data_IF_638972178951
#
_entry.id   IF_638972178951
#
_cell.length_a   1.000
_cell.length_b   1.000
_cell.length_c   1.000
_cell.angle_alpha   90.00
_cell.angle_beta   90.00
_cell.angle_gamma   90.00
#
_symmetry.space_group_name_H-M   'P 1'
#
loop_
_entity.id
_entity.type
_entity.pdbx_description
1 polymer ?
#
# COMPACT_ATOMS: atom_id res chain seq x y z
N UNK A 1 -1.04 -15.96 -5.27
CA UNK A 1 -2.04 -15.87 -5.28
C UNK A 1 -2.12 -15.03 -3.87
N UNK A 2 -3.09 -14.46 -4.24
CA UNK A 2 -3.99 -14.09 -2.64
C UNK A 2 -4.42 -15.24 -1.98
N UNK A 3 -4.50 -15.63 -0.78
CA UNK A 3 -5.16 -16.73 0.09
C UNK A 3 -6.51 -16.52 0.51
N UNK A 4 -6.75 -15.34 0.86
CA UNK A 4 -7.36 -14.43 2.03
C UNK A 4 -7.41 -14.71 3.31
N UNK A 5 -6.14 -15.48 3.69
CA UNK A 5 -6.35 -15.57 5.21
C UNK A 5 -5.23 -14.29 6.12
N UNK A 6 -6.10 -13.69 7.25
CA UNK A 6 -5.38 -12.34 7.96
C UNK A 6 -5.52 -12.90 9.25
N UNK A 7 -4.89 -12.01 10.35
CA UNK A 7 -4.40 -11.68 11.09
C UNK A 7 -4.10 -10.61 11.38
N UNK A 8 -5.34 -9.53 12.69
CA UNK A 8 -5.72 -8.33 12.70
C UNK A 8 -5.45 -7.81 11.42
N UNK A 9 -6.49 -7.85 10.76
CA UNK A 9 -6.67 -7.46 9.35
C UNK A 9 -5.48 -7.35 8.55
N UNK A 10 -4.34 -7.84 8.51
CA UNK A 10 -3.37 -7.93 7.63
C UNK A 10 -2.61 -9.31 7.10
N UNK A 11 -2.79 -9.94 5.68
CA UNK A 11 -2.94 -11.06 5.32
C UNK A 11 -1.43 -11.72 6.19
N UNK A 12 -2.30 -13.02 6.58
CA UNK A 12 -0.88 -14.02 6.99
C UNK A 12 0.21 -14.59 5.77
N UNK A 13 1.45 -14.13 6.10
CA UNK A 13 2.70 -14.57 5.09
C UNK A 13 2.71 -15.81 4.96
N UNK A 14 2.91 -16.60 4.07
CA UNK A 14 2.80 -18.59 3.91
C UNK A 14 3.74 -18.66 2.67
N UNK A 15 4.02 -20.16 2.41
CA UNK A 15 4.42 -20.26 0.72
C UNK A 15 3.40 -20.43 -0.36
N UNK A 16 1.98 -20.14 0.11
CA UNK A 16 1.44 -20.02 -0.91
C UNK A 16 0.73 -18.65 -1.12
N UNK A 17 0.98 -17.64 -0.61
CA UNK A 17 0.84 -16.16 -0.01
C UNK A 17 2.32 -15.72 -1.07
N UNK A 18 1.28 -14.86 -1.98
CA UNK A 18 2.40 -13.79 -2.78
C UNK A 18 3.05 -12.40 -2.02
N UNK A 19 3.16 -12.84 -0.68
CA UNK A 19 4.24 -11.98 0.24
C UNK A 19 5.43 -11.43 -0.55
N UNK A 20 6.20 -10.57 -0.28
CA UNK A 20 6.95 -10.20 -0.32
C UNK A 20 7.71 -9.05 0.25
N UNK A 21 9.05 -9.35 0.35
CA UNK A 21 9.98 -7.93 0.80
C UNK A 21 10.64 -7.11 -0.17
N UNK A 22 10.43 -5.60 -0.75
CA UNK A 22 10.72 -5.70 -1.74
C UNK A 22 11.61 -3.92 -2.00
N UNK A 23 12.71 -4.02 -2.30
CA UNK A 23 13.70 -3.52 -2.60
C UNK A 23 14.45 -2.99 -1.13
N UNK A 24 14.32 -4.33 -0.58
CA UNK A 24 15.32 -4.02 0.66
C UNK A 24 16.91 -3.29 0.61
N UNK A 25 17.15 -1.82 0.84
CA UNK A 25 18.18 -1.26 0.28
C UNK A 25 18.47 -0.47 1.98
N UNK A 26 20.14 -0.17 2.07
CA UNK A 26 21.24 -0.68 0.87
C UNK A 26 21.34 -2.07 1.34
N UNK A 27 21.49 -2.97 0.49
CA UNK A 27 22.35 -4.25 1.08
C UNK A 27 23.60 -4.11 0.16
N UNK A 28 24.70 -3.66 0.87
CA UNK A 28 25.99 -3.22 0.30
C UNK A 28 26.86 -4.61 -0.09
N UNK A 29 27.16 -5.23 -1.16
CA UNK A 29 27.93 -6.22 -1.45
C UNK A 29 28.90 -5.84 -1.99
N UNK A 30 30.32 -6.20 -2.43
CA UNK A 30 31.25 -6.33 -3.41
C UNK A 30 31.06 -6.82 -4.63
N UNK A 31 31.14 -5.69 -5.30
CA UNK A 31 31.13 -6.58 -7.04
C UNK A 31 32.74 -6.51 -7.32
N UNK A 32 32.90 -7.48 -8.20
CA UNK A 32 34.56 -7.87 -8.64
C UNK A 32 34.99 -6.74 -10.16
N UNK A 33 35.91 -5.73 -10.11
CA UNK A 33 35.96 -4.49 -10.84
C UNK A 33 36.20 -5.09 -11.82
N UNK A 34 35.73 -4.44 -13.13
CA UNK A 34 36.97 -4.54 -14.30
C UNK A 34 38.20 -5.16 -15.35
N UNK A 35 38.85 -4.63 -14.32
CA UNK A 35 39.97 -4.63 -14.55
C UNK A 35 41.11 -4.24 -13.22
N UNK A 36 42.62 -4.62 -12.80
CA UNK A 36 42.58 -6.22 -12.47
C UNK A 36 42.11 -6.06 -11.03
N UNK A 37 41.72 -7.27 -10.62
CA UNK A 37 41.43 -7.78 -9.11
C UNK A 37 42.14 -7.17 -7.98
N UNK A 38 41.01 -6.26 -7.44
CA UNK A 38 42.02 -5.63 -6.51
C UNK A 38 40.83 -6.34 -5.49
N UNK A 39 41.58 -6.79 -3.97
CA UNK A 39 40.47 -7.50 -3.25
C UNK A 39 40.05 -6.53 -2.35
N UNK A 40 38.99 -6.49 -2.16
CA UNK A 40 37.69 -7.49 -1.90
C UNK A 40 36.79 -7.45 -2.63
N UNK A 41 37.07 -6.09 -3.68
CA UNK A 41 35.94 -6.00 -4.72
C UNK A 41 35.69 -4.22 -4.09
N UNK A 42 34.75 -3.82 -5.20
CA UNK A 42 34.07 -2.05 -5.22
C UNK A 42 33.19 -2.36 -4.52
N UNK A 43 32.56 -1.88 -3.42
CA UNK A 43 31.42 -2.28 -2.27
C UNK A 43 30.17 -1.17 -2.90
N UNK A 44 29.21 -1.87 -3.54
CA UNK A 44 28.15 -0.89 -4.25
C UNK A 44 26.37 -1.48 -3.35
N UNK A 45 25.84 -0.90 -2.97
CA UNK A 45 24.89 -0.88 -2.77
C UNK A 45 23.94 -1.72 -3.58
N UNK A 46 23.04 -2.81 -3.50
CA UNK A 46 22.06 -3.33 -4.18
C UNK A 46 20.38 -3.45 -3.82
N UNK A 47 19.67 -3.23 -4.44
CA UNK A 47 18.48 -3.47 -3.60
C UNK A 47 18.29 -4.81 -4.10
N UNK A 48 17.59 -5.54 -2.35
CA UNK A 48 17.13 -7.25 -2.49
C UNK A 48 16.19 -7.51 -1.94
N UNK A 49 15.55 -8.78 -2.30
CA UNK A 49 13.87 -8.95 -2.82
C UNK A 49 14.16 -10.04 -1.69
N UNK A 50 12.89 -10.51 -1.30
CA UNK A 50 12.25 -11.92 -0.79
C UNK A 50 11.14 -11.98 -0.96
N UNK A 51 10.72 -13.38 -2.01
CA UNK A 51 9.39 -14.09 -1.80
C UNK A 51 9.16 -15.16 -0.88
N UNK A 52 8.12 -14.99 -0.41
CA UNK A 52 7.36 -16.04 0.62
C UNK A 52 7.05 -17.11 -0.39
N UNK A 53 7.13 -16.93 -1.52
CA UNK A 53 7.04 -18.61 -2.12
C UNK A 53 8.50 -19.76 -1.68
N UNK A 54 9.74 -18.71 -1.42
CA UNK A 54 10.80 -19.35 -0.82
C UNK A 54 10.50 -19.75 0.95
N UNK A 55 9.96 -19.99 1.48
CA UNK A 55 9.41 -20.31 2.75
C UNK A 55 9.75 -21.80 3.19
N UNK A 56 10.44 -22.01 4.42
CA UNK A 56 10.46 -23.12 5.00
C UNK A 56 10.40 -23.03 6.24
N UNK A 57 10.95 -24.26 6.89
CA UNK A 57 10.36 -24.23 8.44
C UNK A 57 9.38 -23.45 9.21
N UNK A 58 8.52 -23.27 8.36
CA UNK A 58 7.40 -22.48 9.04
C UNK A 58 6.18 -23.49 9.38
N UNK A 59 4.97 -23.58 9.36
CA UNK A 59 4.14 -24.14 10.33
C UNK A 59 4.46 -25.52 10.11
N UNK A 60 3.72 -26.55 11.09
CA UNK A 60 3.70 -28.15 10.84
C UNK A 60 2.31 -28.51 10.38
N UNK A 61 1.45 -28.17 11.30
CA UNK A 61 0.08 -28.26 11.20
C UNK A 61 -0.72 -27.53 10.69
N UNK A 62 -0.77 -26.09 11.01
CA UNK A 62 -1.63 -25.14 10.44
C UNK A 62 -1.31 -25.10 8.91
N UNK A 63 -2.07 -25.53 7.81
CA UNK A 63 -1.73 -24.78 6.42
C UNK A 63 -2.68 -24.01 5.55
N UNK A 64 -2.17 -22.77 5.02
CA UNK A 64 -3.32 -21.54 4.11
C UNK A 64 -2.90 -22.60 2.48
N UNK A 65 -3.93 -22.76 1.98
CA UNK A 65 -3.86 -23.51 0.37
C UNK A 65 -3.15 -23.89 0.60
N UNK A 66 -2.64 -25.76 1.62
CA UNK A 66 -2.50 -25.99 1.66
C UNK A 66 -0.32 -26.25 2.01
N UNK A 67 -0.12 -25.35 2.47
CA UNK A 67 1.79 -24.92 2.08
C UNK A 67 1.70 -24.43 3.68
N UNK A 68 2.83 -24.29 3.99
CA UNK A 68 3.62 -24.27 5.15
C UNK A 68 3.59 -22.41 5.73
N UNK A 69 3.46 -22.08 6.49
CA UNK A 69 2.56 -20.72 7.17
C UNK A 69 4.11 -19.71 8.06
N UNK A 70 4.11 -18.91 7.33
CA UNK A 70 5.69 -17.87 8.00
C UNK A 70 5.10 -17.97 9.73
N UNK A 71 5.66 -18.33 11.03
CA UNK A 71 6.11 -17.79 12.13
C UNK A 71 7.42 -17.50 12.68
N UNK A 72 7.02 -16.57 13.92
CA UNK A 72 8.09 -15.98 14.41
C UNK A 72 9.42 -16.92 14.69
N UNK A 73 11.06 -16.81 14.80
CA UNK A 73 11.70 -17.06 15.20
C UNK A 73 11.91 -18.33 14.46
N UNK A 74 11.03 -19.12 13.62
CA UNK A 74 11.24 -20.69 13.48
C UNK A 74 11.55 -20.21 11.65
N UNK A 75 10.28 -20.01 10.89
CA UNK A 75 10.40 -19.75 9.63
C UNK A 75 11.33 -19.05 8.57
N UNK A 76 11.30 -18.93 7.80
CA UNK A 76 12.70 -18.19 7.14
C UNK A 76 12.34 -18.47 5.80
N UNK A 77 12.67 -17.84 4.76
CA UNK A 77 12.54 -17.43 3.18
C UNK A 77 14.20 -18.07 2.77
N UNK A 78 14.44 -19.19 2.23
CA UNK A 78 15.73 -19.67 1.93
C UNK A 78 16.32 -18.77 1.08
N UNK A 79 16.23 -17.99 0.47
CA UNK A 79 17.25 -17.19 -0.40
C UNK A 79 16.25 -15.72 -0.56
N UNK A 80 17.50 -14.69 -0.70
CA UNK A 80 16.71 -13.23 -1.24
C UNK A 80 17.38 -13.13 -2.77
N UNK A 81 16.75 -11.87 -2.99
CA UNK A 81 17.29 -11.83 -4.93
C UNK A 81 18.13 -10.37 -5.27
N UNK A 82 18.69 -10.00 -6.18
CA UNK A 82 18.62 -8.75 -6.53
C UNK A 82 20.08 -8.57 -6.45
N UNK A 83 20.95 -9.00 -5.81
CA UNK A 83 22.26 -9.09 -4.75
C UNK A 83 22.88 -9.09 -6.10
N UNK A 84 23.02 -10.52 -7.00
CA UNK A 84 23.72 -11.58 -7.36
C UNK A 84 25.08 -10.89 -8.18
N UNK A 85 25.27 -9.72 -8.71
CA UNK A 85 26.40 -9.03 -9.41
C UNK A 85 27.22 -8.51 -8.70
N UNK A 86 27.03 -8.38 -7.34
CA UNK A 86 28.04 -8.20 -5.31
C UNK A 86 28.47 -9.97 -5.49
N UNK A 87 29.23 -10.46 -6.40
CA UNK A 87 29.77 -11.64 -6.28
C UNK A 87 31.10 -12.11 -5.82
N UNK A 88 32.10 -10.93 -5.40
CA UNK A 88 33.54 -10.40 -5.41
C UNK A 88 33.50 -11.77 -4.19
N UNK A 89 35.06 -11.59 -3.78
CA UNK A 89 35.39 -13.01 -2.91
C UNK A 89 34.77 -12.73 -1.38
N UNK A 90 34.25 -11.63 -1.15
CA UNK A 90 33.74 -10.44 0.24
C UNK A 90 32.20 -10.40 -0.02
N UNK A 91 31.54 -10.45 -0.83
CA UNK A 91 29.69 -10.49 -1.27
C UNK A 91 29.60 -9.33 -0.39
N UNK A 92 28.76 -9.79 0.62
CA UNK A 92 27.92 -8.88 1.38
C UNK A 92 28.51 -8.31 2.66
N UNK A 93 29.14 -7.15 2.73
CA UNK A 93 29.81 -6.35 4.07
C UNK A 93 29.66 -6.70 5.04
N UNK A 94 28.35 -7.31 5.61
CA UNK A 94 28.75 -8.14 7.58
C UNK A 94 28.10 -9.39 6.43
N UNK A 95 27.69 -10.15 5.79
CA UNK A 95 27.43 -11.56 6.14
C UNK A 95 28.16 -12.45 4.62
N UNK A 96 29.05 -11.87 4.04
CA UNK A 96 29.66 -12.80 3.39
C UNK A 96 28.83 -13.52 2.08
N UNK A 97 27.81 -12.82 2.28
CA UNK A 97 26.41 -13.86 1.22
C UNK A 97 26.04 -12.56 0.09
N UNK A 98 25.93 -12.82 -1.18
CA UNK A 98 24.53 -12.26 -2.16
C UNK A 98 23.86 -12.80 -2.38
N UNK A 99 23.17 -13.91 -1.62
CA UNK A 99 22.08 -14.20 -1.76
C UNK A 99 20.89 -15.23 -0.59
N UNK A 100 21.58 -14.52 0.55
CA UNK A 100 21.39 -15.57 1.43
C UNK A 100 19.93 -15.33 2.05
N UNK A 101 19.45 -15.75 3.04
CA UNK A 101 17.98 -15.95 3.71
C UNK A 101 17.44 -14.63 4.26
N UNK A 102 16.22 -14.75 4.16
CA UNK A 102 15.25 -13.83 4.59
C UNK A 102 15.11 -14.30 5.87
N UNK A 103 14.95 -13.33 7.07
CA UNK A 103 14.25 -13.30 8.37
C UNK A 103 13.09 -12.49 9.01
N UNK A 104 12.40 -12.39 9.54
CA UNK A 104 11.16 -11.49 10.04
C UNK A 104 11.66 -10.95 11.55
N UNK A 105 11.43 -10.16 11.79
CA UNK A 105 11.78 -8.80 13.12
C UNK A 105 10.28 -8.62 13.80
N UNK A 106 9.40 -8.87 12.73
CA UNK A 106 8.08 -8.62 13.71
C UNK A 106 7.56 -9.54 13.24
N UNK A 107 5.96 -9.78 13.80
CA UNK A 107 4.90 -10.75 13.83
C UNK A 107 3.62 -10.15 14.58
N UNK A 108 2.64 -10.70 14.12
CA UNK A 108 0.85 -10.45 15.12
C UNK A 108 1.32 -10.70 16.64
N UNK A 109 0.44 -9.58 17.53
CA UNK A 109 0.82 -9.29 18.87
C UNK A 109 -0.30 -11.13 19.82
N UNK A 110 -1.13 -11.40 18.80
CA UNK A 110 -1.99 -11.80 19.83
C UNK A 110 -2.36 -13.43 18.43
N UNK A 111 -2.53 -13.05 17.16
CA UNK A 111 -2.51 -14.80 16.54
C UNK A 111 -1.46 -15.52 16.21
N UNK A 112 -1.57 -16.60 16.87
CA UNK A 112 -0.72 -17.69 17.03
C UNK A 112 -1.22 -18.89 16.04
N UNK A 113 0.38 -19.62 15.80
CA UNK A 113 0.02 -20.99 14.45
C UNK A 113 0.77 -21.90 15.08
N UNK A 114 0.82 -23.06 15.40
CA UNK A 114 1.58 -23.77 16.09
C UNK A 114 2.69 -23.46 17.52
N UNK A 115 1.57 -22.50 18.50
CA UNK A 115 2.03 -21.65 19.23
C UNK A 115 2.68 -20.57 19.11
N UNK A 116 3.19 -20.36 18.19
CA UNK A 116 4.05 -18.94 17.46
C UNK A 116 3.30 -17.88 16.87
N UNK A 117 3.85 -16.70 17.26
CA UNK A 117 2.80 -15.55 16.33
C UNK A 117 3.01 -15.82 15.08
N UNK A 118 2.12 -15.54 14.41
CA UNK A 118 2.41 -15.72 12.74
C UNK A 118 2.72 -13.76 12.23
N UNK A 119 3.55 -14.13 10.71
CA UNK A 119 3.95 -13.35 10.05
C UNK A 119 3.05 -12.77 9.29
N UNK A 120 2.94 -11.33 9.13
CA UNK A 120 1.71 -10.85 8.01
C UNK A 120 2.07 -9.58 7.11
N UNK A 121 1.14 -8.82 6.32
CA UNK A 121 1.44 -7.87 6.23
C UNK A 121 2.03 -6.36 7.13
N UNK A 122 2.96 -6.28 6.49
CA UNK A 122 3.24 -4.66 7.28
C UNK A 122 4.66 -5.48 8.44
N UNK A 123 4.49 -6.95 8.34
CA UNK A 123 5.43 -6.98 9.54
C UNK A 123 7.26 -7.07 9.13
N UNK A 124 8.15 -6.58 9.61
CA UNK A 124 9.46 -6.27 8.99
C UNK A 124 10.17 -7.52 8.71
N UNK A 125 10.93 -7.24 7.78
CA UNK A 125 12.07 -8.51 7.44
C UNK A 125 13.43 -7.57 7.16
N UNK A 126 14.11 -8.96 7.47
CA UNK A 126 15.99 -8.17 6.59
C UNK A 126 16.61 -9.53 6.22
N UNK A 127 17.33 -9.22 4.97
CA UNK A 127 17.77 -10.16 3.94
C UNK A 127 18.97 -10.16 4.26
N UNK A 128 19.32 -11.36 3.08
CA UNK A 128 20.70 -11.87 2.66
C UNK A 128 21.48 -12.04 3.54
N UNK A 129 21.19 -12.92 5.05
CA UNK A 129 21.44 -12.99 5.72
C UNK A 129 22.52 -14.21 5.53
N UNK A 130 23.42 -14.54 6.89
CA UNK A 130 24.65 -15.37 7.31
C UNK A 130 23.34 -16.46 8.25
N UNK A 131 22.78 -15.95 8.72
CA UNK A 131 22.01 -16.62 10.21
C UNK A 131 22.76 -16.98 11.26
N UNK A 132 23.08 -16.08 12.28
CA UNK A 132 21.56 -15.08 12.49
C UNK A 132 22.12 -13.19 11.62
N UNK A 133 23.32 -13.18 10.87
CA UNK A 133 23.47 -11.78 10.93
C UNK A 133 22.98 -11.34 9.84
N UNK A 134 22.28 -9.99 9.53
CA UNK A 134 21.30 -9.86 8.47
C UNK A 134 22.64 -8.76 7.06
N UNK A 135 22.66 -8.71 6.25
CA UNK A 135 23.53 -7.62 5.98
C UNK A 135 22.74 -6.24 4.98
N UNK A 136 21.36 -6.08 5.62
CA UNK A 136 20.40 -4.60 5.36
C UNK A 136 19.80 -4.73 6.76
N UNK A 137 19.09 -3.35 6.65
CA UNK A 137 18.38 -2.61 7.45
C UNK A 137 17.23 -3.69 7.43
N UNK A 138 15.78 -3.56 8.43
CA UNK A 138 14.60 -3.98 8.23
C UNK A 138 13.47 -3.56 7.49
N UNK A 139 12.85 -3.95 6.87
CA UNK A 139 11.81 -3.43 5.94
C UNK A 139 10.68 -4.02 5.76
N UNK A 140 9.87 -3.79 4.89
CA UNK A 140 8.24 -3.75 4.89
C UNK A 140 8.40 -5.11 4.44
N UNK A 141 7.68 -6.14 4.91
CA UNK A 141 6.93 -7.64 4.02
C UNK A 141 5.37 -7.25 3.93
N UNK A 142 5.46 -7.51 2.56
CA UNK A 142 4.51 -6.59 2.05
C UNK A 142 3.20 -8.17 1.05
N UNK A 143 2.27 -8.62 2.11
CA UNK A 143 1.00 -9.20 1.31
C UNK A 143 -0.33 -8.05 0.72
N UNK A 144 -1.25 -8.89 1.43
CA UNK A 144 -2.58 -7.83 0.75
C UNK A 144 -2.84 -7.64 2.75
N UNK A 145 -3.86 -6.63 2.44
CA UNK A 145 -4.86 -6.11 3.44
C UNK A 145 -5.85 -6.56 3.65
N UNK A 146 -7.00 -6.44 4.40
CA UNK A 146 -8.44 -6.80 4.36
C UNK A 146 -9.07 -5.30 5.37
N UNK A 147 -10.18 -5.63 4.96
CA UNK A 147 -11.39 -5.19 5.76
C UNK A 147 -12.64 -6.52 5.76
N UNK A 148 -12.91 -6.95 7.10
CA UNK A 148 -14.02 -8.19 7.46
C UNK A 148 -13.36 -9.29 6.72
N UNK A 149 -12.60 -10.16 6.25
CA UNK A 149 -11.96 -11.23 5.71
C UNK A 149 -12.02 -11.21 4.18
N UNK A 150 -12.40 -9.74 3.69
CA UNK A 150 -12.44 -10.07 1.84
C UNK A 150 -11.74 -8.55 1.65
N UNK A 151 -10.57 -9.11 0.51
CA UNK A 151 -9.64 -7.89 0.27
C UNK A 151 -10.30 -7.11 -1.34
N UNK A 152 -9.83 -5.84 -0.64
CA UNK A 152 -10.62 -4.57 -1.32
C UNK A 152 -10.48 -4.67 -2.26
N UNK A 153 -9.85 -4.87 -3.24
CA UNK A 153 -10.17 -5.42 -4.66
C UNK A 153 -12.01 -6.44 -4.87
N UNK A 154 -11.64 -7.26 -4.39
CA UNK A 154 -12.90 -8.06 -4.14
C UNK A 154 -14.50 -7.33 -4.01
N UNK A 155 -14.00 -6.48 -2.71
CA UNK A 155 -15.07 -5.48 -2.09
C UNK A 155 -15.39 -4.26 -3.29
N UNK A 156 -14.86 -4.08 -3.65
CA UNK A 156 -14.66 -2.97 -5.29
C UNK A 156 -15.39 -3.52 -6.14
N UNK A 157 -14.87 -4.78 -6.79
CA UNK A 157 -15.32 -4.80 -8.04
C UNK A 157 -16.92 -5.75 -7.70
N UNK A 158 -16.92 -6.18 -6.23
CA UNK A 158 -18.11 -6.91 -6.33
C UNK A 158 -19.86 -5.53 -6.12
N UNK A 159 -18.99 -4.33 -5.89
CA UNK A 159 -20.17 -3.01 -6.06
C UNK A 159 -19.81 -2.40 -7.45
N UNK A 160 -19.18 -2.87 -8.40
CA UNK A 160 -18.66 -2.23 -9.77
C UNK A 160 -18.71 -0.76 -9.64
N UNK A 161 -16.95 -0.81 -8.54
CA UNK A 161 -16.67 0.42 -8.38
C UNK A 161 -15.32 -0.07 -8.85
N UNK A 162 -14.83 1.11 -9.89
CA UNK A 162 -13.72 1.28 -10.57
C UNK A 162 -12.49 1.76 -10.18
N UNK A 163 -12.05 1.42 -9.19
CA UNK A 163 -10.47 1.95 -8.48
C UNK A 163 -9.59 2.13 -9.58
N UNK A 164 -8.65 2.76 -9.91
CA UNK A 164 -8.12 2.52 -10.86
C UNK A 164 -7.06 4.32 -10.01
N UNK A 165 -5.64 4.41 -10.77
CA UNK A 165 -5.13 5.73 -10.71
C UNK A 165 -5.01 6.62 -11.60
N UNK A 166 -5.21 8.27 -11.14
CA UNK A 166 -6.20 9.28 -12.23
C UNK A 166 -5.86 9.61 -13.50
N UNK A 167 -4.68 9.24 -13.85
CA UNK A 167 -3.88 9.73 -14.84
C UNK A 167 -4.01 8.16 -16.23
N UNK A 168 -4.33 7.37 -15.74
CA UNK A 168 -4.84 6.30 -16.47
C UNK A 168 -6.75 6.71 -17.23
N UNK A 169 -6.96 7.03 -16.41
CA UNK A 169 -9.03 7.53 -16.51
C UNK A 169 -9.78 6.69 -17.59
N UNK A 170 -10.09 5.08 -16.99
CA UNK A 170 -10.06 4.03 -17.50
C UNK A 170 -11.90 4.69 -17.61
N UNK A 171 -12.89 5.75 -17.44
CA UNK A 171 -13.92 6.12 -17.04
C UNK A 171 -14.83 6.13 -18.14
N UNK A 172 -15.95 5.65 -17.65
CA UNK A 172 -16.48 6.02 -19.50
C UNK A 172 -17.58 7.39 -18.90
N UNK A 173 -17.16 8.10 -19.76
CA UNK A 173 -17.83 9.47 -20.01
C UNK A 173 -18.40 9.94 -20.94
N UNK A 174 -19.14 8.71 -21.59
CA UNK A 174 -20.68 8.37 -22.60
C UNK A 174 -20.91 8.78 -21.30
N UNK A 175 -21.61 7.78 -20.28
CA UNK A 175 -22.12 7.69 -19.26
C UNK A 175 -21.85 8.60 -18.14
N UNK A 176 -21.41 10.19 -18.08
CA UNK A 176 -21.01 11.07 -17.27
C UNK A 176 -19.86 10.43 -16.49
N UNK A 177 -19.72 8.88 -16.29
CA UNK A 177 -18.36 9.19 -15.53
C UNK A 177 -17.21 9.86 -15.70
N UNK A 178 -16.39 10.10 -14.50
CA UNK A 178 -15.03 10.97 -14.36
C UNK A 178 -14.04 9.77 -13.49
N UNK A 179 -12.74 10.10 -13.63
CA UNK A 179 -11.72 9.49 -12.79
C UNK A 179 -11.42 10.63 -11.69
N UNK A 180 -12.37 10.02 -9.94
CA UNK A 180 -12.36 11.03 -9.67
C UNK A 180 -11.64 11.31 -7.98
N UNK A 181 -11.37 11.75 -7.46
CA UNK A 181 -10.08 11.73 -6.04
C UNK A 181 -11.37 12.12 -5.21
N UNK A 182 -11.53 10.41 -4.38
CA UNK A 182 -12.97 10.09 -3.63
C UNK A 182 -12.11 10.81 -2.24
N UNK A 183 -10.75 11.17 -2.18
CA UNK A 183 -10.48 12.02 -0.98
C UNK A 183 -10.00 13.28 -1.84
N UNK A 184 -10.32 14.26 -1.51
CA UNK A 184 -9.64 15.42 -2.43
C UNK A 184 -8.39 15.93 -2.18
N UNK A 185 -7.92 16.24 -3.03
CA UNK A 185 -6.54 16.83 -3.07
C UNK A 185 -6.18 18.42 -2.14
N UNK A 186 -7.26 18.75 -1.71
CA UNK A 186 -7.29 20.36 -1.01
C UNK A 186 -6.35 19.78 0.00
N UNK A 187 -6.82 18.60 0.80
CA UNK A 187 -5.56 18.18 2.07
C UNK A 187 -4.16 18.53 1.66
N UNK A 188 -3.74 18.25 0.96
CA UNK A 188 -1.87 17.75 0.23
C UNK A 188 -1.93 19.33 -0.49
N UNK A 189 -2.85 20.11 -1.20
CA UNK A 189 -2.27 20.89 -1.69
C UNK A 189 -2.25 22.12 -1.01
N UNK A 190 -1.43 23.08 -1.11
CA UNK A 190 -1.01 24.57 -0.33
C UNK A 190 -2.26 25.40 -0.78
N UNK A 191 -2.45 26.01 0.79
CA UNK A 191 -3.68 27.06 0.23
C UNK A 191 -3.80 28.20 -0.66
N UNK A 192 -4.91 28.33 -1.45
CA UNK A 192 -4.92 29.29 -2.86
C UNK A 192 -4.25 28.58 -3.91
N UNK A 193 -3.12 27.29 -3.97
CA UNK A 193 -2.77 26.91 -4.87
C UNK A 193 -3.24 25.35 -4.86
N UNK A 194 -3.88 25.05 -5.68
CA UNK A 194 -4.56 23.73 -6.25
C UNK A 194 -3.08 22.88 -6.71
N UNK A 195 -2.52 23.60 -7.53
CA UNK A 195 -1.31 23.21 -8.34
C UNK A 195 0.16 22.27 -7.48
N UNK A 196 0.40 23.23 -6.46
CA UNK A 196 1.57 22.83 -5.58
C UNK A 196 1.15 22.14 -4.41
N UNK A 197 1.68 20.84 -4.14
CA UNK A 197 1.36 20.42 -2.60
C UNK A 197 2.32 20.69 -2.07
N UNK A 198 1.77 20.51 -0.77
CA UNK A 198 3.00 20.73 0.82
C UNK A 198 3.88 19.86 1.05
N UNK A 199 4.89 20.65 1.47
CA UNK A 199 6.04 20.23 1.64
C UNK A 199 6.43 18.51 2.20
N UNK A 200 5.08 17.88 3.41
CA UNK A 200 5.68 16.79 3.99
C UNK A 200 4.37 15.92 2.61
N UNK A 201 4.43 16.25 1.43
CA UNK A 201 3.55 15.79 0.73
C UNK A 201 4.21 15.65 -0.68
N UNK A 202 5.76 16.03 -0.68
CA UNK A 202 6.21 16.49 -2.21
C UNK A 202 5.99 15.22 -2.84
N UNK A 203 6.34 14.11 -2.73
CA UNK A 203 6.08 13.09 -3.49
C UNK A 203 5.11 12.52 -4.23
N UNK A 204 3.89 13.35 -3.39
CA UNK A 204 2.24 13.18 -4.04
C UNK A 204 2.55 13.74 -4.88
N UNK A 205 1.53 13.34 -6.07
CA UNK A 205 1.18 13.57 -7.24
C UNK A 205 -0.05 13.41 -7.14
N UNK A 206 -1.19 14.19 -8.06
CA UNK A 206 -2.72 14.26 -8.37
C UNK A 206 -2.70 13.13 -9.50
N UNK A 207 -2.21 13.15 -10.57
CA UNK A 207 -1.85 12.07 -11.24
C UNK A 207 -1.86 10.93 -10.95
N UNK A 208 -1.23 10.81 -10.20
CA UNK A 208 -0.59 9.29 -9.86
C UNK A 208 -1.81 9.09 -8.16
N UNK A 209 -2.46 9.70 -7.91
CA UNK A 209 -3.77 9.11 -6.84
C UNK A 209 -4.74 8.39 -7.02
N UNK A 210 -4.94 7.53 -6.35
CA UNK A 210 -5.98 6.67 -6.12
C UNK A 210 -7.57 7.01 -6.61
N UNK A 211 -8.24 6.83 -7.77
CA UNK A 211 -9.50 7.56 -7.82
C UNK A 211 -10.75 5.96 -8.27
N UNK A 212 -11.84 6.87 -8.26
CA UNK A 212 -12.74 6.33 -8.33
C UNK A 212 -13.71 6.91 -9.98
N UNK A 213 -14.19 5.66 -10.61
CA UNK A 213 -15.03 6.22 -12.15
C UNK A 213 -16.33 6.79 -11.31
N UNK A 214 -17.27 8.11 -10.88
CA UNK A 214 -18.06 8.30 -10.47
C UNK A 214 -18.69 9.17 -11.59
N UNK A 215 -19.89 9.13 -11.50
CA UNK A 215 -21.04 10.31 -12.07
C UNK A 215 -20.23 11.58 -11.75
N UNK A 216 -19.84 12.50 -12.49
CA UNK A 216 -19.71 13.43 -12.58
C UNK A 216 -20.05 14.96 -13.12
N UNK A 217 -20.17 14.36 -14.31
CA UNK A 217 -21.08 15.15 -15.26
C UNK A 217 -22.36 14.85 -15.71
N UNK A 218 -23.27 15.24 -15.83
CA UNK A 218 -24.28 15.50 -16.62
C UNK A 218 -24.61 15.35 -17.94
N UNK A 219 -24.58 14.15 -18.72
CA UNK A 219 -25.15 13.87 -19.64
C UNK A 219 -26.58 14.03 -20.61
N UNK A 220 -26.85 13.79 -21.90
CA UNK A 220 -28.43 13.71 -22.70
C UNK A 220 -28.96 12.60 -21.90
N UNK A 221 -28.65 11.42 -21.61
CA UNK A 221 -29.51 10.42 -21.26
C UNK A 221 -29.80 10.63 -19.79
N UNK A 222 -29.35 11.22 -18.69
CA UNK A 222 -29.42 11.26 -17.64
C UNK A 222 -30.75 12.38 -17.06
N UNK A 223 -31.49 11.82 -15.89
CA UNK A 223 -32.58 12.61 -15.69
C UNK A 223 -31.98 13.82 -14.97
N UNK A 224 -31.60 15.04 -15.35
CA UNK A 224 -31.29 15.89 -14.73
C UNK A 224 -32.21 17.43 -14.04
N UNK A 225 -31.66 17.49 -12.56
CA UNK A 225 -32.26 18.30 -12.44
C UNK A 225 -32.68 19.46 -13.49
N UNK A 226 -33.86 20.26 -13.06
CA UNK A 226 -34.85 21.72 -14.00
C UNK A 226 -33.44 22.57 -13.81
N UNK A 227 -33.18 23.45 -14.89
CA UNK A 227 -32.03 24.56 -15.36
C UNK A 227 -30.61 23.65 -15.30
N UNK A 228 -30.23 22.57 -15.14
CA UNK A 228 -29.29 22.13 -15.09
C UNK A 228 -28.52 21.52 -16.38
N UNK A 229 -27.52 22.36 -17.18
CA UNK A 229 -27.17 21.95 -18.54
C UNK A 229 -26.11 20.58 -18.37
N UNK A 230 -26.01 19.81 -19.59
CA UNK A 230 -24.81 19.34 -20.00
C UNK A 230 -23.95 19.70 -19.64
N UNK A 231 -22.73 18.42 -19.25
CA UNK A 231 -21.72 18.54 -19.00
C UNK A 231 -21.37 19.58 -17.72
N UNK A 232 -22.30 20.17 -16.72
CA UNK A 232 -22.71 20.61 -15.91
C UNK A 232 -21.97 19.34 -14.52
N UNK A 233 -21.21 19.85 -13.31
CA UNK A 233 -21.11 19.05 -12.24
C UNK A 233 -21.89 19.41 -10.93
N UNK A 234 -22.89 20.72 -11.06
CA UNK A 234 -23.49 21.02 -9.98
C UNK A 234 -25.12 19.61 -9.89
N UNK A 235 -24.75 19.48 -8.44
CA UNK A 235 -25.87 18.17 -8.11
C UNK A 235 -25.21 16.90 -8.53
N UNK A 236 -24.44 16.10 -9.12
CA UNK A 236 -23.50 14.84 -9.52
C UNK A 236 -23.73 14.40 -8.33
N UNK A 237 -23.11 13.25 -8.11
CA UNK A 237 -22.56 11.90 -7.12
C UNK A 237 -21.10 12.42 -6.96
N UNK A 238 -19.96 13.04 -7.36
CA UNK A 238 -19.35 14.17 -7.69
C UNK A 238 -19.49 15.39 -6.99
N UNK A 239 -20.12 16.03 -7.15
CA UNK A 239 -20.40 17.40 -6.52
C UNK A 239 -20.71 17.30 -4.83
N UNK A 240 -21.51 16.55 -4.75
CA UNK A 240 -22.20 15.62 -3.78
C UNK A 240 -21.25 15.51 -2.24
N UNK A 241 -20.16 14.45 -2.91
CA UNK A 241 -19.29 13.67 -2.32
C UNK A 241 -18.39 15.20 -1.76
N UNK A 242 -17.84 16.09 -2.73
CA UNK A 242 -17.06 16.93 -2.80
C UNK A 242 -17.30 18.29 -1.60
N UNK A 243 -18.28 18.24 -2.10
CA UNK A 243 -19.14 19.52 -0.94
C UNK A 243 -18.98 19.11 0.60
N UNK A 244 -19.13 17.82 0.79
CA UNK A 244 -19.11 16.88 1.98
C UNK A 244 -17.65 16.78 2.31
N UNK A 245 -16.52 16.66 1.41
CA UNK A 245 -15.01 16.53 1.70
C UNK A 245 -14.79 18.63 1.82
N UNK A 246 -14.66 19.31 1.30
CA UNK A 246 -14.81 20.51 1.54
C UNK A 246 -15.15 21.26 2.98
N UNK A 247 -16.43 21.05 2.94
CA UNK A 247 -17.05 21.46 4.62
C UNK A 247 -16.43 21.13 5.65
N UNK A 248 -15.87 20.03 5.52
CA UNK A 248 -15.19 19.09 6.96
C UNK A 248 -13.45 19.32 6.44
N UNK A 249 -13.25 20.08 5.95
CA UNK A 249 -12.40 21.01 5.79
C UNK A 249 -12.40 22.50 5.97
N UNK A 250 -12.95 23.08 5.73
CA UNK A 250 -13.21 24.21 6.48
C UNK A 250 -13.70 24.54 7.93
N UNK A 251 -14.57 23.92 8.32
CA UNK A 251 -15.42 23.78 9.45
C UNK A 251 -14.69 22.78 10.67
N UNK A 252 -14.17 21.88 10.50
CA UNK A 252 -13.34 20.81 11.02
C UNK A 252 -11.89 21.02 11.53
N UNK A 253 -11.36 21.72 10.54
CA UNK A 253 -9.82 21.29 10.14
C UNK A 253 -9.47 19.62 10.63
N UNK A 254 -9.69 19.00 9.93
CA UNK A 254 -9.52 17.34 10.32
C UNK A 254 -7.77 17.40 10.11
N UNK A 255 -7.09 16.66 11.25
CA UNK A 255 -6.33 15.74 10.70
C UNK A 255 -6.25 14.54 9.21
N UNK A 256 -5.41 13.97 9.12
CA UNK A 256 -5.56 13.52 7.55
C UNK A 256 -6.63 12.10 7.90
N UNK A 257 -6.13 11.50 9.02
CA UNK A 257 -6.97 10.07 8.92
C UNK A 257 -8.61 10.67 9.21
N UNK A 258 -9.14 11.27 9.82
CA UNK A 258 -10.63 11.82 9.84
C UNK A 258 -11.12 12.49 8.36
N UNK A 259 -9.85 13.57 7.83
CA UNK A 259 -10.22 13.86 6.49
C UNK A 259 -10.49 12.74 5.47
N UNK A 260 -9.72 11.58 5.47
CA UNK A 260 -9.89 10.71 4.57
C UNK A 260 -11.19 9.70 4.91
N UNK A 261 -10.86 9.83 6.08
CA UNK A 261 -12.47 8.75 6.69
C UNK A 261 -13.85 9.45 6.15
N UNK A 262 -13.73 10.69 6.19
CA UNK A 262 -14.70 11.76 6.10
C UNK A 262 -15.10 11.24 4.59
N UNK A 263 -14.12 12.02 3.71
CA UNK A 263 -14.24 11.87 2.35
C UNK A 263 -14.53 10.44 1.33
N UNK A 264 -13.97 9.56 2.05
CA UNK A 264 -14.07 8.01 2.04
C UNK A 264 -15.54 7.74 2.12
N UNK A 265 -16.04 7.95 2.95
CA UNK A 265 -17.50 7.94 3.69
C UNK A 265 -18.76 8.39 2.62
N UNK A 266 -18.29 9.93 2.41
CA UNK A 266 -18.64 10.68 1.20
C UNK A 266 -18.78 10.04 -0.04
N UNK A 267 -17.89 9.70 -0.96
CA UNK A 267 -17.64 9.07 -1.55
C UNK A 267 -18.60 7.34 -1.72
N UNK A 268 -18.46 7.02 -1.18
CA UNK A 268 -19.87 5.71 -1.04
C UNK A 268 -21.09 5.97 -0.58
N UNK A 269 -21.22 7.07 -0.06
CA UNK A 269 -22.65 7.72 0.90
C UNK A 269 -23.42 7.81 -1.51
N UNK A 270 -22.44 8.64 -1.99
CA UNK A 270 -23.07 9.37 -3.34
C UNK A 270 -22.90 8.83 -4.42
N UNK A 271 -21.79 7.72 -4.17
CA UNK A 271 -21.41 6.49 -5.79
C UNK A 271 -22.98 5.78 -5.78
N UNK A 272 -22.97 6.23 -7.00
CA UNK A 272 -24.48 5.60 -8.02
C UNK A 272 -24.42 3.99 -7.59
N UNK A 273 -23.75 3.34 -7.66
CA UNK A 273 -23.60 1.79 -7.51
C UNK A 273 -23.87 1.42 -6.12
N UNK A 274 -23.81 2.51 -4.97
CA UNK A 274 -23.74 2.20 -3.47
C UNK A 274 -25.33 2.83 -2.98
N UNK A 275 -26.30 3.10 -4.18
CA UNK A 275 -27.34 3.55 -3.82
C UNK A 275 -28.47 1.91 -3.57
N UNK A 276 -29.14 1.87 -2.53
CA UNK A 276 -30.10 0.72 -1.61
C UNK A 276 -28.76 -0.08 -0.88
N UNK A 277 -27.57 -0.04 -1.21
CA UNK A 277 -26.91 -0.73 -0.58
C UNK A 277 -27.16 -1.12 1.19
N UNK A 278 -26.78 -1.68 2.07
CA UNK A 278 -26.70 -1.62 3.87
C UNK A 278 -25.37 -0.94 3.76
N UNK A 279 -25.67 -0.16 4.84
CA UNK A 279 -24.77 0.61 6.05
C UNK A 279 -23.64 -0.43 6.26
N UNK A 280 -23.91 -1.56 6.45
CA UNK A 280 -22.36 -2.51 6.27
C UNK A 280 -21.50 -2.98 5.34
N UNK A 281 -22.47 -2.82 4.36
CA UNK A 281 -21.83 -2.93 3.24
C UNK A 281 -21.06 -1.77 2.43
N UNK A 282 -21.74 -0.31 2.69
CA UNK A 282 -21.08 1.05 2.97
C UNK A 282 -19.84 1.02 3.69
N UNK A 283 -20.03 0.90 5.18
CA UNK A 283 -18.65 0.75 5.63
C UNK A 283 -17.44 0.28 5.24
N UNK A 284 -17.99 -1.06 5.01
CA UNK A 284 -16.70 -2.06 4.45
C UNK A 284 -16.11 -1.32 2.93
N UNK A 285 -16.70 -1.21 1.91
CA UNK A 285 -16.63 -0.07 0.60
C UNK A 285 -15.37 1.26 1.44
N UNK A 286 -15.88 1.62 2.47
CA UNK A 286 -15.17 3.55 2.88
C UNK A 286 -14.06 2.83 3.33
N UNK A 287 -13.79 1.56 3.97
CA UNK A 287 -12.98 1.77 5.26
C UNK A 287 -11.30 0.96 3.64
N UNK A 288 -12.26 -0.16 2.63
CA UNK A 288 -11.62 -0.44 1.67
C UNK A 288 -10.96 1.05 0.98
N UNK A 289 -11.59 2.02 0.44
CA UNK A 289 -10.98 3.86 -0.20
C UNK A 289 -9.98 4.44 1.12
N UNK A 290 -10.43 4.04 2.30
CA UNK A 290 -9.16 4.85 3.59
C UNK A 290 -8.50 4.11 3.50
N UNK A 291 -7.77 3.18 3.68
CA UNK A 291 -6.76 2.09 3.53
C UNK A 291 -5.98 2.11 2.08
N UNK A 292 -6.80 1.85 1.28
CA UNK A 292 -6.09 2.36 -0.31
C UNK A 292 -5.17 3.62 -0.21
N UNK A 293 -6.31 4.42 -0.28
CA UNK A 293 -5.74 6.06 -0.17
C UNK A 293 -4.29 6.39 0.68
N UNK A 294 -4.25 5.92 2.34
CA UNK A 294 -3.30 5.84 3.25
C UNK A 294 -2.24 4.93 2.65
N UNK A 295 -2.07 4.24 2.22
CA UNK A 295 -0.94 3.20 2.12
C UNK A 295 -0.38 3.95 0.35
N UNK A 296 -1.65 4.84 0.05
CA UNK A 296 -0.94 5.34 -1.66
C UNK A 296 -0.07 6.52 -0.52
N UNK A 297 -1.09 7.16 0.09
CA UNK A 297 0.14 8.53 0.92
C UNK A 297 1.13 7.97 1.66
N UNK A 298 1.10 7.15 2.25
CA UNK A 298 2.47 6.64 3.22
C UNK A 298 3.90 6.36 2.55
N UNK A 299 3.14 6.06 1.13
CA UNK A 299 4.51 4.73 0.53
C UNK A 299 5.30 6.69 -0.04
N UNK A 300 4.47 7.20 -0.77
CA UNK A 300 5.22 8.56 -1.12
C UNK A 300 5.67 9.54 0.01
N UNK A 301 5.00 9.35 1.25
CA UNK A 301 5.55 9.89 2.27
C UNK A 301 7.22 9.35 2.69
N UNK A 302 7.09 8.08 2.26
CA UNK A 302 7.86 7.31 2.79
C UNK A 302 9.59 7.34 1.64
N UNK A 303 8.98 7.29 0.07
CA UNK A 303 9.88 7.74 -0.67
C UNK A 303 10.49 8.81 -0.67
N UNK A 304 9.96 9.79 0.17
CA UNK A 304 10.76 10.91 0.30
C UNK A 304 11.43 11.05 0.81
N UNK A 305 11.31 10.43 2.46
CA UNK A 305 12.05 10.44 3.49
C UNK A 305 12.97 9.52 3.65
N UNK A 306 12.83 8.00 2.40
CA UNK A 306 14.20 7.45 1.88
C UNK A 306 15.40 8.51 1.34
N UNK A 307 14.49 8.97 0.45
CA UNK A 307 15.12 10.11 -0.49
C UNK A 307 16.42 11.14 0.43
N UNK A 308 15.65 11.10 1.25
CA UNK A 308 16.35 12.46 1.89
C UNK A 308 17.01 11.79 4.02
N UNK A 309 17.25 9.95 3.79
CA UNK A 309 17.95 9.94 5.00
C UNK A 309 17.34 9.66 6.16
N UNK A 310 15.60 10.05 6.25
CA UNK A 310 14.78 10.21 7.21
C UNK A 310 14.49 8.68 7.46
N UNK A 311 13.88 8.01 9.09
CA UNK A 311 13.34 6.69 9.33
C UNK A 311 11.75 7.04 8.76
N UNK A 312 11.45 6.01 8.02
CA UNK A 312 9.78 5.78 7.09
C UNK A 312 9.08 6.13 8.68
N UNK A 313 7.61 6.51 8.25
CA UNK A 313 6.52 6.94 9.09
C UNK A 313 5.64 5.19 9.01
N UNK A 314 4.91 5.45 10.35
CA UNK A 314 4.02 4.52 10.09
C UNK A 314 3.05 4.72 9.62
N UNK A 315 1.56 4.09 9.61
CA UNK A 315 0.42 4.76 8.78
C UNK A 315 -0.46 5.49 10.07
N UNK A 316 -0.18 5.38 11.21
CA UNK A 316 -0.83 5.93 12.37
C UNK A 316 -0.23 7.32 12.35
N UNK A 317 0.92 7.76 12.03
CA UNK A 317 1.21 8.96 12.07
C UNK A 317 1.16 9.61 11.07
N UNK A 318 0.96 8.64 9.69
CA UNK A 318 0.29 9.51 8.52
C UNK A 318 -1.47 10.12 8.89
N UNK A 319 -1.79 8.72 9.73
CA UNK A 319 -3.49 9.69 9.86
C UNK A 319 -3.18 10.91 10.62
N UNK A 320 -2.14 10.93 11.84
CA UNK A 320 -2.36 12.10 12.52
C UNK A 320 -2.07 13.39 11.79
N UNK A 321 -1.30 12.90 10.55
CA UNK A 321 -0.67 14.32 10.21
C UNK A 321 -1.86 16.02 10.03
N UNK A 322 -1.46 16.58 10.76
CA UNK A 322 -2.81 17.89 10.68
C UNK A 322 -2.06 18.61 9.16
N UNK A 323 -3.03 19.41 8.52
CA UNK A 323 -3.11 20.13 7.35
C UNK A 323 -1.64 21.14 7.39
#
# INVERSE_FOLDING_TARGET
MSTNVFANSLEISGKAVDAKTLGVFPDVCFTPPENPATPPGVPVPYPSFGFASDTDKGTGTVKIANKTVNIKNQSYLTKTSGTEAGCAAKKGVITSKNTGKEYFNSWSSDVKFDGEPVVRHTDLATNNHASPQANTPPMVHAAQWEVDGISCKTILTRNDMVLHRHGDSPCDSKKGEWSEHYVENQFMAVSGNRNRTKAKFKNYKCNDAPCLCMHSRWTKSDAKPSGIRNGQTTGTNHYDKSKVCRDNLNDDDPNLGEFTDTCAQASVDNHENMDGKSAAEKARVAACLVAVFLAHIQEKINEHRKATGKPPVSIKDVRAMTR
#
